data_IF_644003880700
#
_entry.id   IF_644003880700
#
_cell.length_a   1.000
_cell.length_b   1.000
_cell.length_c   1.000
_cell.angle_alpha   90.00
_cell.angle_beta   90.00
_cell.angle_gamma   90.00
#
_symmetry.space_group_name_H-M   'P 1'
#
loop_
_entity.id
_entity.type
_entity.pdbx_description
1 polymer ?
#
# COMPACT_ATOMS: atom_id res chain seq x y z
N UNK A 1 51.73 16.91 1.74
CA UNK A 1 50.83 15.68 2.04
C UNK A 1 51.61 14.19 2.12
N UNK A 2 51.98 13.55 3.11
CA UNK A 2 52.43 12.70 3.38
C UNK A 2 52.64 12.76 5.30
N UNK A 3 51.82 12.35 6.01
CA UNK A 3 51.68 12.40 7.33
C UNK A 3 51.04 10.64 8.13
N UNK A 4 52.05 9.98 7.54
CA UNK A 4 51.78 8.65 8.70
C UNK A 4 52.80 8.87 9.57
N UNK A 5 51.67 9.07 10.64
CA UNK A 5 52.33 9.44 12.36
C UNK A 5 53.06 8.17 12.78
N UNK A 6 54.12 8.44 13.65
CA UNK A 6 55.05 7.15 14.06
C UNK A 6 53.93 6.05 14.88
N UNK A 7 54.75 5.13 14.38
CA UNK A 7 54.40 3.62 14.73
C UNK A 7 54.81 3.66 16.15
N UNK A 8 53.53 3.61 17.44
CA UNK A 8 53.70 3.02 18.59
C UNK A 8 54.44 1.77 18.51
N UNK A 9 55.50 1.61 19.63
CA UNK A 9 55.97 0.36 19.95
C UNK A 9 55.23 -0.37 20.56
N UNK A 10 55.24 -1.38 20.25
CA UNK A 10 54.68 -2.30 21.14
C UNK A 10 55.16 -2.87 22.27
N UNK A 11 54.97 -3.13 23.29
CA UNK A 11 55.43 -3.23 25.14
C UNK A 11 54.64 -4.76 24.91
N UNK A 12 55.79 -5.45 25.03
CA UNK A 12 55.97 -7.20 25.14
C UNK A 12 55.52 -7.21 26.42
N UNK A 13 55.39 -8.23 27.31
CA UNK A 13 55.20 -8.30 28.54
C UNK A 13 53.86 -8.03 29.35
N UNK A 14 52.77 -8.65 28.87
CA UNK A 14 52.07 -9.17 30.28
C UNK A 14 51.68 -10.82 29.94
N UNK A 15 51.76 -11.48 31.37
CA UNK A 15 52.12 -13.21 31.26
C UNK A 15 50.28 -13.51 31.19
N UNK A 16 50.00 -13.86 30.24
CA UNK A 16 48.48 -14.04 30.17
C UNK A 16 47.97 -15.41 30.84
N UNK A 17 47.54 -14.84 32.19
CA UNK A 17 46.94 -16.01 32.91
C UNK A 17 45.61 -16.35 32.03
N UNK A 18 45.97 -17.84 31.65
CA UNK A 18 44.71 -18.50 30.92
C UNK A 18 44.18 -19.13 31.78
N UNK A 19 43.23 -18.65 32.84
CA UNK A 19 42.10 -18.67 33.29
C UNK A 19 41.44 -19.85 32.24
N UNK A 20 40.89 -21.34 32.16
CA UNK A 20 40.24 -21.76 31.28
C UNK A 20 38.41 -21.29 31.23
N UNK A 21 38.79 -20.53 30.18
CA UNK A 21 37.95 -20.33 29.84
C UNK A 21 36.87 -21.67 28.93
N UNK A 22 35.83 -22.73 29.50
CA UNK A 22 35.55 -23.16 28.78
C UNK A 22 35.17 -23.31 27.85
N UNK A 23 35.65 -23.69 26.03
CA UNK A 23 34.92 -23.06 25.22
C UNK A 23 33.55 -24.10 24.69
N UNK A 24 32.22 -23.27 25.84
CA UNK A 24 31.01 -23.99 25.14
C UNK A 24 30.77 -24.25 23.19
N UNK A 25 31.20 -25.20 23.18
CA UNK A 25 30.62 -25.47 22.15
C UNK A 25 29.68 -25.13 20.99
N UNK A 26 29.77 -24.02 19.95
CA UNK A 26 29.33 -23.18 19.24
C UNK A 26 28.14 -24.10 18.19
N UNK A 27 27.31 -24.31 18.81
CA UNK A 27 26.37 -25.10 17.97
C UNK A 27 26.90 -24.86 16.10
N UNK A 28 26.44 -25.96 15.39
CA UNK A 28 26.17 -25.87 13.91
C UNK A 28 25.67 -24.58 13.62
N UNK A 29 25.74 -23.22 12.86
CA UNK A 29 24.88 -22.32 12.70
C UNK A 29 23.95 -23.20 12.23
N UNK A 30 22.69 -22.63 12.26
CA UNK A 30 20.98 -22.90 12.29
C UNK A 30 21.34 -22.68 10.27
N UNK A 31 21.04 -23.53 9.74
CA UNK A 31 20.90 -23.10 8.26
C UNK A 31 19.80 -22.35 8.68
N UNK A 32 19.85 -20.79 7.33
CA UNK A 32 18.90 -19.60 7.35
C UNK A 32 17.91 -20.49 6.80
N UNK A 33 16.21 -20.51 7.22
CA UNK A 33 15.27 -20.68 6.08
C UNK A 33 15.45 -20.30 4.94
N UNK A 34 15.47 -21.24 3.89
CA UNK A 34 15.81 -20.75 2.46
C UNK A 34 15.38 -19.49 2.13
N UNK A 35 16.07 -18.30 1.42
CA UNK A 35 15.76 -17.29 1.36
C UNK A 35 15.15 -17.50 -0.39
N UNK A 36 13.63 -17.98 -0.31
CA UNK A 36 13.22 -18.11 -1.35
C UNK A 36 12.44 -16.25 -1.61
N UNK A 37 13.65 -15.50 -2.68
CA UNK A 37 13.69 -14.48 -3.22
C UNK A 37 11.77 -14.14 -4.02
N UNK A 38 11.49 -14.84 -4.89
CA UNK A 38 10.32 -14.90 -5.38
C UNK A 38 8.85 -14.78 -4.70
N UNK A 39 8.83 -15.53 -3.60
CA UNK A 39 8.05 -15.63 -2.60
C UNK A 39 8.06 -14.35 -1.44
N UNK A 40 9.34 -13.86 -1.68
CA UNK A 40 9.49 -12.48 -0.83
C UNK A 40 8.80 -10.61 -1.73
N UNK A 41 8.95 -11.03 -2.94
CA UNK A 41 8.80 -10.02 -3.93
C UNK A 41 6.96 -10.09 -4.31
N UNK A 42 6.70 -11.70 -4.98
CA UNK A 42 5.49 -11.72 -4.91
C UNK A 42 4.37 -10.79 -3.69
N UNK A 43 5.20 -11.62 -2.36
CA UNK A 43 4.62 -10.83 -0.85
C UNK A 43 4.79 -9.19 -0.76
N UNK A 44 5.66 -8.42 -1.40
CA UNK A 44 5.78 -7.44 -1.13
C UNK A 44 5.14 -6.48 -2.56
N UNK A 45 4.79 -7.31 -3.72
CA UNK A 45 3.66 -6.88 -4.40
C UNK A 45 2.09 -6.87 -4.42
N UNK A 46 1.71 -7.82 -4.01
CA UNK A 46 0.42 -8.10 -2.83
C UNK A 46 0.28 -7.12 -2.09
N UNK A 47 1.33 -6.45 -0.81
CA UNK A 47 1.21 -5.48 -0.06
C UNK A 47 1.08 -3.97 -0.98
N UNK A 48 1.82 -4.04 -1.71
CA UNK A 48 1.89 -3.11 -3.01
C UNK A 48 0.34 -2.31 -3.36
N UNK A 49 -0.47 -3.37 -4.02
CA UNK A 49 -1.89 -3.19 -4.45
C UNK A 49 -2.65 -3.03 -2.98
N UNK A 50 -2.84 -3.65 -1.83
CA UNK A 50 -3.34 -3.59 -0.95
C UNK A 50 -2.89 -1.59 -0.31
N UNK A 51 -1.88 -1.62 -0.36
CA UNK A 51 -1.35 -0.11 0.55
C UNK A 51 -1.46 0.86 -0.46
N UNK A 52 -1.68 0.95 -1.67
CA UNK A 52 -1.23 2.03 -2.55
C UNK A 52 -2.30 2.01 -4.06
N UNK A 53 -2.85 0.63 -3.91
CA UNK A 53 -3.96 0.24 -4.89
C UNK A 53 -5.29 0.99 -4.60
N UNK A 54 -5.85 0.11 -3.53
CA UNK A 54 -6.93 0.69 -2.69
C UNK A 54 -6.96 1.77 -2.46
N UNK A 55 -6.18 3.17 -2.21
CA UNK A 55 -6.23 4.34 -1.68
C UNK A 55 -6.50 5.22 -3.26
N UNK A 56 -5.62 4.17 -4.21
CA UNK A 56 -5.90 5.25 -5.50
C UNK A 56 -7.44 4.73 -6.04
N UNK A 57 -7.81 3.56 -5.93
CA UNK A 57 -9.49 3.13 -6.35
C UNK A 57 -10.64 4.14 -5.60
N UNK A 58 -10.15 3.95 -4.18
CA UNK A 58 -10.65 5.26 -3.03
C UNK A 58 -11.10 6.52 -3.62
N UNK A 59 -9.86 7.39 -4.04
CA UNK A 59 -9.72 8.40 -3.92
C UNK A 59 -10.03 8.93 -5.41
N UNK A 60 -10.25 7.67 -6.54
CA UNK A 60 -10.91 7.97 -7.89
C UNK A 60 -12.47 7.96 -7.46
N UNK A 61 -12.97 7.28 -6.69
CA UNK A 61 -14.39 6.79 -6.70
C UNK A 61 -14.80 8.52 -5.75
N UNK A 62 -14.14 8.39 -4.75
CA UNK A 62 -14.48 10.14 -4.15
C UNK A 62 -14.17 11.13 -5.05
N UNK A 63 -13.55 10.85 -5.57
CA UNK A 63 -13.25 12.18 -7.10
C UNK A 63 -14.46 12.82 -7.88
N UNK A 64 -15.32 11.14 -8.19
CA UNK A 64 -16.98 11.17 -9.03
C UNK A 64 -17.83 11.72 -8.04
N UNK A 65 -18.10 11.38 -6.43
CA UNK A 65 -19.05 11.79 -5.79
C UNK A 65 -19.04 13.50 -5.17
N UNK A 66 -16.96 13.87 -4.96
CA UNK A 66 -17.36 15.24 -4.70
C UNK A 66 -15.95 15.74 -5.36
N UNK A 67 -16.43 16.34 -6.50
CA UNK A 67 -15.11 16.75 -7.45
C UNK A 67 -14.41 18.18 -7.28
N UNK A 68 -15.03 18.81 -6.33
CA UNK A 68 -14.35 19.89 -6.24
C UNK A 68 -13.06 20.05 -4.98
N UNK A 69 -13.26 18.84 -3.90
CA UNK A 69 -12.61 19.15 -2.94
C UNK A 69 -11.01 18.61 -3.44
N UNK A 70 -10.76 19.37 -2.69
CA UNK A 70 -8.90 19.44 -2.70
C UNK A 70 -8.25 18.43 -2.87
N UNK A 71 -8.43 17.73 -1.52
CA UNK A 71 -8.01 16.41 -0.88
C UNK A 71 -7.86 15.04 -1.67
N UNK A 72 -8.77 14.75 -2.86
CA UNK A 72 -9.14 13.86 -3.09
C UNK A 72 -8.33 13.95 -4.55
N UNK A 73 -8.10 15.22 -5.05
CA UNK A 73 -7.07 15.64 -6.11
C UNK A 73 -5.54 15.25 -5.65
N UNK A 74 -5.12 16.08 -4.40
CA UNK A 74 -4.22 15.67 -4.51
C UNK A 74 -3.64 14.29 -4.32
N UNK A 75 -4.20 13.57 -3.13
CA UNK A 75 -4.08 12.10 -3.11
C UNK A 75 -4.34 11.39 -4.05
N UNK A 76 -5.40 11.24 -5.42
CA UNK A 76 -4.97 11.07 -6.58
C UNK A 76 -3.08 11.27 -7.66
N UNK A 77 -2.81 12.75 -7.16
CA UNK A 77 -1.67 13.05 -7.76
C UNK A 77 -0.69 12.36 -7.10
N UNK A 78 -0.46 12.57 -5.74
CA UNK A 78 0.35 12.03 -5.04
C UNK A 78 0.79 10.67 -5.23
N UNK A 79 -0.62 9.58 -5.52
CA UNK A 79 -0.09 8.36 -5.66
C UNK A 79 -0.01 7.91 -7.50
N UNK A 80 -0.58 8.71 -8.30
CA UNK A 80 0.24 8.74 -9.57
C UNK A 80 1.65 9.08 -9.54
N UNK A 81 2.23 10.17 -8.94
CA UNK A 81 3.61 10.61 -9.09
C UNK A 81 4.69 9.07 -7.98
N UNK A 82 3.96 8.47 -7.33
CA UNK A 82 4.26 7.02 -6.89
C UNK A 82 4.57 6.33 -7.81
N UNK A 83 3.43 5.72 -8.05
CA UNK A 83 3.62 4.78 -9.52
C UNK A 83 4.05 5.04 -10.65
N UNK A 84 4.33 5.95 -11.30
CA UNK A 84 5.06 6.83 -12.24
C UNK A 84 6.59 6.82 -11.38
N UNK A 85 6.92 6.55 -10.38
CA UNK A 85 8.48 6.97 -9.60
C UNK A 85 9.78 5.68 -10.34
N UNK A 86 10.52 6.48 -10.37
CA UNK A 86 11.59 5.11 -11.02
C UNK A 86 12.12 4.03 -9.80
N UNK A 87 11.51 4.40 -8.58
CA UNK A 87 11.80 3.49 -7.68
C UNK A 87 10.80 2.40 -7.56
N UNK A 88 9.52 2.68 -7.96
CA UNK A 88 8.60 1.80 -7.77
C UNK A 88 8.84 1.09 -9.48
N UNK A 89 9.37 1.15 -10.49
CA UNK A 89 9.59 0.72 -11.72
C UNK A 89 10.94 -0.33 -11.31
N UNK A 90 11.78 -0.14 -10.32
CA UNK A 90 13.01 -1.43 -10.00
C UNK A 90 12.58 -2.01 -8.73
N UNK A 91 11.33 -1.45 -8.03
CA UNK A 91 11.27 -2.59 -7.22
C UNK A 91 10.34 -3.70 -7.54
N UNK A 92 9.33 -3.26 -8.20
CA UNK A 92 8.35 -4.27 -8.83
C UNK A 92 8.25 -4.32 -9.83
N UNK A 93 8.19 -5.54 -10.64
CA UNK A 93 8.32 -6.20 -11.87
C UNK A 93 6.59 -5.59 -12.51
N UNK A 94 5.84 -5.38 -11.50
CA UNK A 94 4.18 -5.01 -11.68
C UNK A 94 4.20 -3.24 -12.82
N UNK A 95 3.68 -3.52 -13.49
CA UNK A 95 3.39 -2.94 -14.60
C UNK A 95 2.12 -1.67 -13.61
N UNK A 96 2.91 -0.37 -13.42
CA UNK A 96 1.85 1.01 -12.98
C UNK A 96 0.31 1.00 -13.46
N UNK A 97 1.03 1.29 -15.23
CA UNK A 97 0.09 1.41 -16.02
C UNK A 97 -0.92 0.48 -15.56
N UNK A 98 -1.09 -0.64 -16.10
CA UNK A 98 -1.92 -1.79 -16.03
C UNK A 98 -2.38 -1.47 -14.89
N UNK A 99 -2.08 -1.57 -13.10
CA UNK A 99 -2.03 -1.66 -12.04
C UNK A 99 -3.44 -0.15 -12.16
N UNK A 100 -3.15 1.10 -12.30
CA UNK A 100 -3.78 2.21 -12.43
C UNK A 100 -4.80 1.92 -13.27
N UNK A 101 -5.26 1.36 -14.57
CA UNK A 101 -5.97 1.31 -15.09
C UNK A 101 -7.21 0.69 -14.38
N UNK A 102 -6.81 -0.42 -14.33
CA UNK A 102 -7.41 -1.93 -13.24
C UNK A 102 -8.27 -0.25 -12.14
N UNK A 103 -7.66 -0.04 -11.11
CA UNK A 103 -8.00 0.35 -10.44
C UNK A 103 -9.29 1.95 -10.64
N UNK A 104 -9.30 2.21 -11.96
CA UNK A 104 -10.03 2.96 -12.99
C UNK A 104 -11.02 2.90 -13.16
N UNK A 105 -11.01 1.40 -13.98
CA UNK A 105 -12.29 0.45 -14.13
C UNK A 105 -13.20 -0.26 -13.04
N UNK A 106 -12.04 -0.47 -11.75
CA UNK A 106 -12.78 -1.16 -10.47
C UNK A 106 -13.59 0.32 -10.43
N UNK A 107 -13.08 1.83 -10.16
CA UNK A 107 -13.75 2.63 -9.63
C UNK A 107 -15.16 3.15 -10.07
N UNK A 108 -14.66 2.65 -11.64
CA UNK A 108 -16.12 3.26 -12.60
C UNK A 108 -16.95 2.15 -11.73
N UNK A 109 -17.12 0.97 -12.06
CA UNK A 109 -17.95 -0.21 -11.39
C UNK A 109 -18.60 0.13 -10.36
N UNK A 110 -17.91 0.60 -9.10
CA UNK A 110 -18.31 1.47 -8.06
C UNK A 110 -19.10 2.34 -8.00
N UNK A 111 -19.02 2.95 -9.12
CA UNK A 111 -19.70 4.42 -9.43
C UNK A 111 -21.11 3.71 -9.88
N UNK A 112 -21.14 3.31 -10.85
CA UNK A 112 -21.95 2.51 -11.23
C UNK A 112 -22.89 1.70 -10.61
N UNK A 113 -22.50 0.85 -9.49
CA UNK A 113 -23.69 0.59 -8.77
C UNK A 113 -23.92 1.57 -7.14
N UNK A 114 -23.46 2.35 -7.46
CA UNK A 114 -23.87 3.36 -6.38
C UNK A 114 -25.10 4.25 -6.86
N UNK A 115 -24.57 4.71 -8.41
CA UNK A 115 -25.80 5.47 -8.98
C UNK A 115 -27.11 4.76 -9.00
N UNK A 116 -26.58 3.16 -9.38
CA UNK A 116 -27.99 2.52 -9.43
C UNK A 116 -28.89 2.38 -8.15
N UNK A 117 -27.86 2.32 -6.87
CA UNK A 117 -27.98 2.14 -5.75
C UNK A 117 -29.06 3.65 -5.51
N UNK A 118 -28.80 4.41 -5.61
CA UNK A 118 -29.22 6.23 -5.56
C UNK A 118 -31.11 6.03 -6.36
N UNK A 119 -30.68 5.11 -7.70
CA UNK A 119 -31.95 5.55 -8.35
C UNK A 119 -33.08 5.08 -8.09
N UNK A 120 -32.82 3.12 -7.16
CA UNK A 120 -33.52 2.76 -6.84
C UNK A 120 -34.34 3.03 -5.53
N UNK A 121 -33.59 3.72 -4.41
CA UNK A 121 -33.79 4.48 -3.51
C UNK A 121 -34.87 5.90 -4.10
N UNK A 122 -34.66 6.50 -5.08
CA UNK A 122 -35.44 7.54 -5.05
C UNK A 122 -36.73 6.58 -5.90
N UNK A 123 -36.81 5.49 -6.65
CA UNK A 123 -38.40 5.13 -7.45
C UNK A 123 -38.71 4.74 -6.21
N UNK A 124 -38.11 4.33 -4.41
CA UNK A 124 -39.06 3.61 -3.57
C UNK A 124 -39.34 4.82 -3.06
N UNK A 125 -39.07 5.72 -2.69
CA UNK A 125 -39.05 7.23 -2.62
C UNK A 125 -40.44 7.79 -3.43
N UNK A 126 -40.23 7.70 -4.53
CA UNK A 126 -41.84 8.25 -4.83
C UNK A 126 -42.80 7.58 -5.25
N UNK A 127 -42.44 6.26 -5.44
CA UNK A 127 -43.57 5.19 -4.84
C UNK A 127 -44.15 4.75 -3.67
N UNK A 128 -43.25 5.23 -2.71
CA UNK A 128 -44.03 6.05 -1.12
C UNK A 128 -44.45 7.10 -1.36
N UNK A 129 -44.29 7.94 -2.03
CA UNK A 129 -45.05 9.30 -1.75
C UNK A 129 -46.63 9.32 -2.12
N UNK A 130 -46.12 8.39 -3.82
CA UNK A 130 -47.41 8.91 -4.67
C UNK A 130 -49.05 7.76 -3.70
N UNK A 131 -48.27 6.58 -3.28
CA UNK A 131 -49.28 5.86 -2.42
C UNK A 131 -49.66 6.76 -1.12
N UNK A 132 -49.28 7.44 -0.40
CA UNK A 132 -49.49 8.13 0.16
C UNK A 132 -50.57 9.68 -0.49
N UNK A 133 -49.95 10.17 -1.42
CA UNK A 133 -50.94 11.20 -2.25
C UNK A 133 -52.17 10.23 -2.59
N UNK A 134 -52.23 9.07 -2.84
CA UNK A 134 -53.60 8.64 -3.44
C UNK A 134 -54.54 8.43 -2.00
N UNK A 135 -53.76 8.05 -1.30
CA UNK A 135 -54.49 7.70 0.19
C UNK A 135 -55.07 9.36 0.81
N UNK A 136 -54.64 10.25 0.67
CA UNK A 136 -54.80 11.44 0.65
C UNK A 136 -55.71 11.83 0.09
N UNK A 137 -55.80 11.70 -1.34
CA UNK A 137 -57.00 11.78 -2.24
C UNK A 137 -58.34 10.93 -2.01
N UNK A 138 -58.17 10.03 -1.39
CA UNK A 138 -59.22 9.09 -1.24
C UNK A 138 -60.02 9.66 0.15
N UNK A 139 -59.54 10.18 0.81
CA UNK A 139 -59.95 10.83 2.48
C UNK A 139 -61.02 12.09 2.24
N UNK A 140 -60.86 12.73 0.56
CA UNK A 140 -61.53 13.89 0.50
C UNK A 140 -62.61 13.96 -0.32
#
# INVERSE_FOLDING_TARGET
MSDFGSKRPMSDDAPCVSEGIEKAKRGRPKKKPDYDRDKEIEAFQARTVELFGEPYRKALFKLVQEPEEWKHRSSKKKLERFFHSKWYRTLTDLDSAILMQEAKRQADINVERWERGRAKARERAERKAAKKNLSAAAVM
#
